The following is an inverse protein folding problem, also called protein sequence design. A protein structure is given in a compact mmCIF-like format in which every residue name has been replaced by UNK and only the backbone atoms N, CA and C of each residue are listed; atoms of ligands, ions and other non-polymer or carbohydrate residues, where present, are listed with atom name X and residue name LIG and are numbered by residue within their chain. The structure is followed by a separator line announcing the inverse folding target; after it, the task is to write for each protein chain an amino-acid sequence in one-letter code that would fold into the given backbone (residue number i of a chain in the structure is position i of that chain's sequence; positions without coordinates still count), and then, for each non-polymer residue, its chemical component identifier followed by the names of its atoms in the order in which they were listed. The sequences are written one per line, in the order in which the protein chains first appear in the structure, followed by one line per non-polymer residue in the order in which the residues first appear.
data_IF_708878181496
#
_entry.id   IF_708878181496
#
_cell.length_a   1.000
_cell.length_b   1.000
_cell.length_c   1.000
_cell.angle_alpha   90.00
_cell.angle_beta   90.00
_cell.angle_gamma   90.00
#
_symmetry.space_group_name_H-M   'P 1'
#
loop_
_entity.id
_entity.type
_entity.pdbx_description
1 polymer ?
#
# COMPACT_ATOMS: atom_id res chain seq x y z
N UNK A 1 36.67 -24.00 62.14
CA UNK A 1 36.24 -22.55 61.83
C UNK A 1 36.41 -22.72 60.34
N UNK A 2 35.02 -22.52 59.66
CA UNK A 2 35.27 -21.60 58.23
C UNK A 2 35.43 -22.79 57.12
N UNK A 3 34.41 -23.42 55.83
CA UNK A 3 34.52 -23.56 54.80
C UNK A 3 33.06 -23.53 54.54
N UNK A 4 32.04 -22.24 54.01
CA UNK A 4 30.81 -22.16 53.39
C UNK A 4 30.70 -22.52 52.08
N UNK A 5 30.36 -23.14 51.58
CA UNK A 5 30.42 -23.64 50.12
C UNK A 5 29.42 -22.60 49.95
N UNK A 6 29.96 -21.67 48.84
CA UNK A 6 29.17 -20.38 47.52
C UNK A 6 28.27 -20.87 46.57
N UNK A 7 27.41 -21.30 46.97
CA UNK A 7 26.53 -21.62 45.56
C UNK A 7 25.84 -20.20 44.90
N UNK A 8 26.43 -19.82 43.76
CA UNK A 8 26.42 -18.96 43.08
C UNK A 8 24.91 -19.35 42.22
N UNK A 9 24.02 -19.04 42.65
CA UNK A 9 22.48 -19.40 41.43
C UNK A 9 22.68 -18.08 40.53
N UNK A 10 23.45 -18.87 39.07
CA UNK A 10 22.71 -17.40 38.30
C UNK A 10 21.97 -17.79 38.03
N UNK A 11 21.17 -16.26 37.83
CA UNK A 11 19.63 -16.50 37.10
C UNK A 11 19.51 -16.04 35.61
N UNK A 12 19.49 -17.10 34.97
CA UNK A 12 19.01 -17.08 33.73
C UNK A 12 17.79 -16.01 33.20
N UNK A 13 18.21 -14.47 32.79
CA UNK A 13 17.45 -13.65 32.51
C UNK A 13 16.69 -13.80 30.98
N UNK A 14 15.56 -14.60 31.16
CA UNK A 14 14.73 -14.76 29.38
C UNK A 14 14.51 -13.34 29.04
N UNK A 15 15.65 -12.89 28.53
CA UNK A 15 15.04 -11.76 27.33
C UNK A 15 14.04 -12.12 26.60
N UNK A 16 13.23 -12.10 26.37
CA UNK A 16 11.92 -12.00 24.97
C UNK A 16 12.48 -11.15 23.51
N UNK A 17 12.85 -11.80 22.39
CA UNK A 17 13.33 -10.62 21.65
C UNK A 17 12.35 -10.91 21.07
N UNK A 18 11.53 -9.52 20.60
CA UNK A 18 10.42 -9.19 19.39
C UNK A 18 10.63 -9.17 18.58
N UNK A 19 10.93 -10.20 17.87
CA UNK A 19 11.03 -9.72 16.02
C UNK A 19 10.10 -9.72 15.47
N UNK A 20 10.67 -7.86 15.03
CA UNK A 20 9.32 -7.30 14.08
C UNK A 20 9.27 -8.06 13.28
N UNK A 21 8.17 -8.26 12.48
CA UNK A 21 7.58 -8.96 11.36
C UNK A 21 7.62 -8.02 10.14
N UNK A 22 8.78 -8.29 9.72
CA UNK A 22 9.03 -7.23 8.25
C UNK A 22 7.90 -8.33 7.43
N UNK A 23 6.85 -6.75 6.53
CA UNK A 23 6.33 -7.18 5.66
C UNK A 23 7.14 -7.92 4.63
N UNK A 24 6.92 -9.04 4.02
CA UNK A 24 7.66 -10.19 3.14
C UNK A 24 7.10 -9.61 2.11
N UNK A 25 8.08 -9.30 1.14
CA UNK A 25 7.83 -8.73 -0.52
C UNK A 25 7.02 -9.64 -1.16
N UNK A 26 5.93 -10.72 -0.27
CA UNK A 26 5.03 -11.26 -1.09
C UNK A 26 3.71 -11.13 -1.67
N UNK A 27 4.05 -11.32 -3.21
CA UNK A 27 2.81 -10.96 -3.89
C UNK A 27 3.21 -9.64 -4.60
N UNK A 28 4.39 -8.72 -4.43
CA UNK A 28 4.34 -7.06 -5.25
C UNK A 28 5.38 -7.59 -6.05
N UNK A 29 5.05 -6.35 -7.34
CA UNK A 29 6.12 -7.05 -8.80
C UNK A 29 7.24 -6.25 -8.82
N UNK A 30 8.43 -6.60 -9.12
CA UNK A 30 9.59 -6.62 -9.05
C UNK A 30 9.66 -5.77 -9.85
N UNK A 31 11.05 -4.71 -9.59
CA UNK A 31 11.20 -3.68 -10.03
C UNK A 31 9.98 -2.33 -10.21
N UNK A 32 9.14 -2.31 -9.04
CA UNK A 32 8.23 -1.09 -8.85
C UNK A 32 7.83 -0.56 -10.16
N UNK A 33 7.57 0.83 -9.43
CA UNK A 33 7.00 1.90 -10.87
C UNK A 33 7.60 1.11 -12.49
N UNK A 34 8.58 1.09 -12.14
CA UNK A 34 8.84 1.21 -13.78
C UNK A 34 8.46 -0.12 -14.42
N UNK A 35 8.55 -1.50 -13.80
CA UNK A 35 7.80 -2.40 -14.73
C UNK A 35 6.39 -2.45 -14.58
N UNK A 36 5.78 -1.97 -14.10
CA UNK A 36 4.30 -1.08 -14.38
C UNK A 36 4.07 0.41 -15.78
N UNK A 37 5.06 0.90 -15.62
CA UNK A 37 5.08 1.73 -16.58
C UNK A 37 5.40 1.24 -18.44
N UNK A 38 6.13 0.23 -18.06
CA UNK A 38 6.22 -0.78 -19.33
C UNK A 38 5.72 -1.19 -20.20
N UNK A 39 3.90 -1.48 -19.92
CA UNK A 39 2.90 -1.18 -20.23
C UNK A 39 1.84 -0.47 -20.20
N UNK A 40 2.00 -0.03 -19.05
CA UNK A 40 1.19 1.50 -18.80
C UNK A 40 1.51 2.99 -19.44
N UNK A 41 2.19 2.62 -20.28
CA UNK A 41 3.04 4.18 -20.81
C UNK A 41 2.16 4.18 -22.16
N UNK A 42 1.17 4.85 -22.06
CA UNK A 42 0.52 5.11 -23.28
C UNK A 42 0.08 6.40 -23.89
N UNK A 43 1.72 7.04 -23.67
CA UNK A 43 2.03 8.45 -24.04
C UNK A 43 1.79 9.40 -23.10
N UNK A 44 2.29 10.71 -22.99
CA UNK A 44 2.70 11.74 -22.42
C UNK A 44 1.37 12.21 -21.85
N UNK A 45 0.18 11.92 -22.92
CA UNK A 45 -1.07 12.31 -22.14
C UNK A 45 -2.19 11.73 -21.53
N UNK A 46 -1.46 10.55 -21.30
CA UNK A 46 -1.85 9.47 -20.61
C UNK A 46 -2.31 9.55 -18.94
N UNK A 47 -3.72 9.48 -18.58
CA UNK A 47 -3.77 9.71 -17.24
C UNK A 47 -2.89 9.08 -16.23
N UNK A 48 -2.10 7.97 -16.43
CA UNK A 48 -1.32 6.76 -15.63
C UNK A 48 0.34 7.95 -15.12
N UNK A 49 0.45 8.49 -16.39
CA UNK A 49 1.64 9.74 -16.00
C UNK A 49 1.17 11.08 -15.03
N UNK A 50 -0.09 11.60 -15.15
CA UNK A 50 -0.54 12.86 -14.31
C UNK A 50 -0.31 12.46 -13.08
N UNK A 51 -0.80 11.08 -12.75
CA UNK A 51 -0.80 10.64 -11.24
C UNK A 51 0.60 10.96 -10.47
N UNK A 52 1.68 10.94 -11.40
CA UNK A 52 3.13 10.74 -10.52
C UNK A 52 3.14 12.49 -10.88
N UNK A 53 2.51 13.47 -11.40
CA UNK A 53 2.97 15.13 -11.01
C UNK A 53 2.00 15.58 -9.77
N UNK A 54 0.63 14.91 -9.47
CA UNK A 54 -0.35 14.95 -8.40
C UNK A 54 0.27 14.82 -7.17
N UNK A 55 -0.96 15.01 -6.33
CA UNK A 55 -0.21 15.06 -4.74
C UNK A 55 -0.20 13.54 -4.36
N UNK A 56 -0.75 12.40 -4.98
CA UNK A 56 -0.06 11.27 -4.60
C UNK A 56 1.06 10.44 -5.78
N UNK A 57 1.47 11.56 -6.42
CA UNK A 57 2.86 11.21 -6.93
C UNK A 57 4.02 11.89 -5.78
N UNK A 58 5.39 11.63 -6.55
CA UNK A 58 6.19 12.45 -5.75
C UNK A 58 7.37 13.32 -6.20
N UNK A 59 6.42 14.06 -7.33
CA UNK A 59 7.12 14.95 -7.59
C UNK A 59 8.81 15.36 -7.97
N UNK A 60 9.00 14.20 -8.10
CA UNK A 60 10.95 14.03 -8.40
C UNK A 60 11.48 13.92 -7.12
N UNK A 61 10.85 13.78 -5.74
CA UNK A 61 11.52 13.61 -4.90
C UNK A 61 11.75 11.94 -4.08
N UNK A 62 13.37 11.79 -4.56
CA UNK A 62 13.52 10.41 -4.41
C UNK A 62 13.42 9.99 -3.30
N UNK A 63 13.56 10.31 -2.01
CA UNK A 63 13.03 10.41 -0.57
C UNK A 63 12.00 10.25 -0.24
N UNK A 64 10.93 11.08 -0.58
CA UNK A 64 9.13 10.38 -0.56
C UNK A 64 9.07 9.48 -1.26
N UNK A 65 9.67 8.71 -1.98
CA UNK A 65 9.82 7.49 -2.39
C UNK A 65 10.13 6.64 -1.90
N UNK A 66 11.17 6.86 -0.39
CA UNK A 66 11.98 5.36 0.42
C UNK A 66 10.68 5.22 0.79
N UNK A 67 10.21 3.78 0.53
CA UNK A 67 8.50 3.41 2.02
C UNK A 67 8.06 3.12 0.95
N UNK A 68 7.63 3.64 -0.21
CA UNK A 68 6.83 3.62 -1.54
C UNK A 68 6.74 2.58 -2.16
N UNK A 69 5.66 1.81 -2.56
CA UNK A 69 5.50 0.89 -3.03
C UNK A 69 4.83 1.32 -4.96
N UNK A 70 5.11 2.61 -4.83
CA UNK A 70 4.19 3.33 -5.92
C UNK A 70 3.27 3.10 -6.17
N UNK A 71 3.00 2.37 -7.74
CA UNK A 71 1.65 2.16 -8.33
C UNK A 71 1.19 1.26 -7.26
N UNK A 72 1.71 0.08 -6.46
CA UNK A 72 0.94 -0.81 -5.86
C UNK A 72 0.64 -0.32 -4.37
N UNK A 73 1.09 0.91 -4.24
CA UNK A 73 0.67 2.04 -2.78
C UNK A 73 -1.24 1.83 -2.71
N UNK A 74 -1.08 1.86 -3.99
CA UNK A 74 -3.11 2.27 -4.47
C UNK A 74 -3.83 0.65 -4.77
N UNK A 75 -2.79 0.22 -6.13
CA UNK A 75 -3.51 -0.69 -6.78
C UNK A 75 -3.06 -2.44 -6.02
N UNK A 76 -2.27 -2.45 -4.76
CA UNK A 76 -2.30 -3.67 -4.22
C UNK A 76 -0.90 -4.31 -4.95
N UNK A 77 -0.69 -5.76 -4.44
CA UNK A 77 0.25 -6.58 -4.55
C UNK A 77 -0.08 -6.98 -6.16
N UNK A 78 0.80 -6.85 -7.53
CA UNK A 78 0.46 -7.34 -8.45
C UNK A 78 0.91 -7.78 -9.55
N UNK A 79 1.86 -8.66 -8.51
CA UNK A 79 2.97 -9.75 -9.18
C UNK A 79 2.32 -10.61 -10.49
N UNK A 80 0.91 -11.42 -10.04
CA UNK A 80 0.46 -12.03 -11.18
C UNK A 80 0.10 -11.57 -12.32
N UNK A 81 -0.43 -9.70 -12.38
CA UNK A 81 -1.10 -9.21 -13.14
C UNK A 81 0.16 -8.96 -13.94
N UNK A 82 1.57 -8.54 -12.86
CA UNK A 82 2.76 -8.38 -14.66
C UNK A 82 3.16 -8.92 -15.64
N UNK A 83 2.46 -10.59 -14.99
CA UNK A 83 2.86 -11.90 -15.70
C UNK A 83 1.90 -11.79 -16.58
N UNK A 84 0.57 -11.62 -16.29
CA UNK A 84 -0.67 -11.78 -17.13
C UNK A 84 -1.77 -10.71 -17.46
N UNK A 85 -1.23 -9.23 -17.90
CA UNK A 85 -1.80 -7.95 -17.67
C UNK A 85 -3.43 -8.12 -18.39
N UNK A 86 -3.66 -8.76 -19.45
CA UNK A 86 -4.94 -8.73 -19.62
C UNK A 86 -6.18 -10.13 -18.89
N UNK A 87 -5.47 -10.26 -18.64
CA UNK A 87 -5.81 -11.79 -17.76
C UNK A 87 -6.13 -12.22 -16.28
N UNK A 88 -5.47 -11.69 -15.95
CA UNK A 88 -5.39 -11.30 -14.08
C UNK A 88 -5.76 -9.99 -13.87
N UNK A 89 -6.44 -9.39 -12.71
CA UNK A 89 -6.54 -7.71 -12.61
C UNK A 89 -5.59 -8.00 -11.58
N UNK A 90 -5.05 -5.87 -11.56
CA UNK A 90 -4.03 -5.96 -10.22
C UNK A 90 -5.29 -6.65 -8.94
N UNK A 91 -4.13 -5.84 -7.88
CA UNK A 91 -4.47 -7.15 -6.71
C UNK A 91 -6.03 -5.84 -6.20
N UNK A 92 -5.80 -4.20 -6.39
CA UNK A 92 -6.82 -3.31 -6.37
C UNK A 92 -7.06 -2.72 -7.83
N UNK A 93 -8.41 -2.75 -7.85
CA UNK A 93 -8.83 -2.54 -9.22
C UNK A 93 -9.97 -1.24 -9.33
N UNK A 94 -9.83 -0.27 -9.83
CA UNK A 94 -11.03 0.78 -9.60
C UNK A 94 -11.94 1.07 -10.67
N UNK A 95 -12.02 0.17 -11.53
CA UNK A 95 -13.00 0.07 -12.65
C UNK A 95 -11.95 0.61 -13.88
N UNK A 96 -12.63 0.44 -14.72
CA UNK A 96 -14.12 -0.11 -15.50
C UNK A 96 -13.97 -1.64 -15.63
N UNK A 97 -12.75 -2.09 -16.13
CA UNK A 97 -12.62 -3.33 -16.60
C UNK A 97 -12.55 -4.28 -15.74
N UNK A 98 -11.86 -4.27 -14.29
CA UNK A 98 -12.45 -4.75 -12.86
C UNK A 98 -12.39 -3.99 -11.68
N UNK A 99 -13.29 -4.42 -11.17
CA UNK A 99 -13.45 -3.48 -9.76
C UNK A 99 -13.87 -4.56 -8.68
N UNK A 100 -12.69 -3.70 -7.75
CA UNK A 100 -12.61 -4.39 -5.92
C UNK A 100 -14.18 -3.95 -5.77
N UNK A 101 -14.51 -4.77 -4.48
CA UNK A 101 -16.18 -4.04 -3.99
C UNK A 101 -15.89 -3.02 -2.82
N UNK A 102 -16.67 -1.93 -2.89
CA UNK A 102 -16.73 -0.89 -2.36
C UNK A 102 -15.93 -0.59 -1.16
N UNK A 103 -16.20 -1.48 -0.34
CA UNK A 103 -15.02 -1.81 0.92
C UNK A 103 -13.58 -1.87 0.76
N UNK A 104 -13.20 -2.85 -0.31
CA UNK A 104 -11.90 -3.04 -1.22
C UNK A 104 -11.65 -1.30 -1.37
N UNK A 105 -11.94 -0.67 -2.17
CA UNK A 105 -11.77 0.79 -3.33
C UNK A 105 -11.01 1.57 -1.71
N UNK A 106 -12.45 1.67 -0.72
CA UNK A 106 -12.42 3.02 0.25
C UNK A 106 -11.22 2.32 1.41
N UNK A 107 -11.16 0.73 1.28
CA UNK A 107 -9.92 0.56 2.51
C UNK A 107 -8.29 1.03 2.09
N UNK A 108 -8.29 0.68 0.55
CA UNK A 108 -7.15 1.02 0.22
C UNK A 108 -6.65 2.91 0.47
N UNK A 109 -7.40 3.82 0.27
CA UNK A 109 -7.74 5.49 0.72
C UNK A 109 -7.54 5.32 2.28
N UNK A 110 -8.23 4.68 3.25
CA UNK A 110 -8.43 4.76 4.45
C UNK A 110 -6.71 3.92 5.07
N UNK A 111 -6.68 3.13 4.58
CA UNK A 111 -4.58 2.86 4.90
C UNK A 111 -3.99 4.36 5.25
N UNK A 112 -4.24 5.14 4.62
CA UNK A 112 -3.57 6.10 5.06
C UNK A 112 -4.74 7.85 5.40
N UNK A 113 -5.54 7.48 4.95
CA UNK A 113 -6.33 8.68 5.41
C UNK A 113 -7.67 8.32 6.14
N UNK A 114 -7.76 7.10 6.95
CA UNK A 114 -9.02 7.30 7.86
C UNK A 114 -8.49 7.81 9.55
N UNK A 115 -7.40 8.42 9.75
CA UNK A 115 -6.65 9.30 10.88
C UNK A 115 -6.90 10.44 10.71
N UNK A 116 -6.85 11.47 9.73
CA UNK A 116 -6.20 12.44 8.97
C UNK A 116 -7.66 13.26 8.28
N UNK A 117 -8.11 12.56 7.59
CA UNK A 117 -8.69 13.20 6.30
C UNK A 117 -10.14 12.76 6.61
N UNK A 118 -10.56 11.60 6.82
CA UNK A 118 -12.09 11.07 6.91
C UNK A 118 -12.09 10.04 8.12
N UNK A 119 -12.25 10.69 9.63
CA UNK A 119 -11.85 10.25 10.61
C UNK A 119 -13.12 9.58 10.59
N UNK A 120 -14.30 9.85 10.28
CA UNK A 120 -15.95 9.38 10.76
C UNK A 120 -16.39 8.78 9.23
N UNK A 121 -15.52 7.85 8.22
CA UNK A 121 -15.92 7.27 7.02
C UNK A 121 -16.77 6.39 6.83
N UNK A 122 -16.60 5.52 7.87
CA UNK A 122 -17.43 4.36 8.72
C UNK A 122 -18.85 4.42 8.72
N UNK A 123 -18.76 5.72 9.47
CA UNK A 123 -20.85 6.65 9.79
C UNK A 123 -21.18 7.29 8.37
N UNK A 124 -20.32 7.63 7.60
CA UNK A 124 -20.49 8.57 6.32
C UNK A 124 -22.05 8.46 5.50
N UNK A 125 -22.71 8.88 5.19
CA UNK A 125 -23.98 8.73 3.91
C UNK A 125 -23.43 7.92 2.72
N UNK A 126 -21.87 8.60 2.62
CA UNK A 126 -21.58 8.06 1.14
C UNK A 126 -21.03 6.41 1.53
N UNK A 127 -20.13 6.21 2.33
CA UNK A 127 -20.36 4.68 3.01
C UNK A 127 -21.43 3.67 2.95
N UNK A 128 -22.42 4.19 3.41
CA UNK A 128 -23.63 3.66 3.97
C UNK A 128 -24.86 3.77 2.16
N UNK A 129 -24.21 4.54 1.38
CA UNK A 129 -24.83 4.96 0.36
C UNK A 129 -24.17 3.82 -0.35
N UNK A 130 -22.99 3.01 -0.36
CA UNK A 130 -21.80 2.25 -1.07
C UNK A 130 -21.43 3.86 -2.63
N UNK A 131 -21.03 4.90 -2.12
CA UNK A 131 -20.38 5.74 -2.73
C UNK A 131 -18.95 5.79 -2.30
N UNK A 132 -17.61 5.26 -3.26
CA UNK A 132 -16.74 5.37 -2.84
C UNK A 132 -15.74 6.26 -3.07
N UNK A 133 -14.94 6.60 -2.42
CA UNK A 133 -13.81 7.65 -2.82
C UNK A 133 -13.83 8.37 -4.37
N UNK A 134 -13.17 7.08 -4.72
CA UNK A 134 -13.06 7.39 -6.77
C UNK A 134 -14.30 7.77 -7.27
N UNK A 135 -15.67 7.50 -6.44
CA UNK A 135 -16.78 8.24 -7.44
C UNK A 135 -16.98 9.58 -7.98
N UNK A 136 -16.03 10.07 -6.72
CA UNK A 136 -15.79 11.54 -6.78
C UNK A 136 -14.69 12.44 -7.13
N UNK A 137 -13.38 11.41 -6.46
CA UNK A 137 -12.17 11.82 -7.01
C UNK A 137 -11.28 10.95 -7.78
N UNK A 138 -10.39 11.68 -8.45
CA UNK A 138 -10.04 10.85 -10.28
C UNK A 138 -8.24 11.37 -9.73
N UNK A 139 -7.39 10.01 -8.80
CA UNK A 139 -6.13 10.93 -8.61
C UNK A 139 -5.22 10.61 -9.85
N UNK A 140 -5.73 10.05 -11.07
CA UNK A 140 -5.25 9.97 -12.54
C UNK A 140 -5.35 11.41 -13.27
N UNK A 141 -5.55 12.13 -12.81
CA UNK A 141 -5.96 13.59 -13.24
C UNK A 141 -4.94 14.83 -13.01
N UNK A 142 -4.37 14.68 -12.43
CA UNK A 142 -2.78 15.14 -11.78
C UNK A 142 -3.39 16.54 -11.15
N UNK A 143 -4.22 16.94 -10.55
CA UNK A 143 -5.11 17.85 -9.51
C UNK A 143 -5.33 17.36 -8.49
#
# INVERSE_FOLDING_TARGET
MMKVLRICLAGFLLTATATAMSQTDAGFTPGGTQQCISCHDFGPESPVHAVMAGSHGTNGDAKAMEGRRGCEDCHGPSANHAVAPTQVSPGISFGPRWSASTAAQDGTCLTCHEENVVVHWKNSLHMLNNVTCVSCHDIHTGG
#
